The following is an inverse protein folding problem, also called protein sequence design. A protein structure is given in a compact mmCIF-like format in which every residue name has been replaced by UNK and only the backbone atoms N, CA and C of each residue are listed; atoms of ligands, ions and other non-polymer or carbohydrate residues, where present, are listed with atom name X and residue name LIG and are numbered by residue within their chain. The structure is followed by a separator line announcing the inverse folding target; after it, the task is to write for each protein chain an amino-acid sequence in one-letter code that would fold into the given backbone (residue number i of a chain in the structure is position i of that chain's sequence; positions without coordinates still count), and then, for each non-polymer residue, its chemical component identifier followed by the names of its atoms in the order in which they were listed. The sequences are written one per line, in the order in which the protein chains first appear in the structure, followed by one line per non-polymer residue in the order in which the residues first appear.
data_IF_258108509976
#
_entry.id   IF_258108509976
#
_cell.length_a   1.000
_cell.length_b   1.000
_cell.length_c   1.000
_cell.angle_alpha   90.00
_cell.angle_beta   90.00
_cell.angle_gamma   90.00
#
_symmetry.space_group_name_H-M   'P 1'
#
loop_
_entity.id
_entity.type
_entity.pdbx_description
1 polymer ?
#
# COMPACT_ATOMS: atom_id res chain seq x y z
N UNK A 1 46.66 36.06 58.98
CA UNK A 1 46.28 34.82 60.01
C UNK A 1 44.73 34.62 59.71
N UNK A 2 44.86 33.28 59.40
CA UNK A 2 44.43 32.64 58.08
C UNK A 2 42.72 31.59 58.77
N UNK A 3 41.88 31.42 57.68
CA UNK A 3 41.38 30.22 57.78
C UNK A 3 40.08 30.68 56.51
N UNK A 4 40.97 30.40 54.85
CA UNK A 4 40.34 29.25 54.34
C UNK A 4 38.72 28.58 54.50
N UNK A 5 37.91 29.06 53.25
CA UNK A 5 36.65 28.21 53.15
C UNK A 5 35.90 28.43 51.72
N UNK A 6 36.55 28.12 50.94
CA UNK A 6 35.78 28.22 49.53
C UNK A 6 35.09 26.91 49.40
N UNK A 7 33.46 27.94 49.23
CA UNK A 7 32.65 26.90 48.88
C UNK A 7 32.32 27.13 47.25
N UNK A 8 32.59 25.54 46.88
CA UNK A 8 32.11 24.91 45.18
C UNK A 8 32.24 26.22 44.04
N UNK A 9 33.00 25.54 43.25
CA UNK A 9 32.55 26.00 41.46
C UNK A 9 31.05 25.75 41.15
N UNK A 10 30.40 26.37 41.38
CA UNK A 10 29.13 26.24 41.19
C UNK A 10 29.36 25.46 39.44
N UNK A 11 28.44 24.45 39.23
CA UNK A 11 28.78 24.00 38.08
C UNK A 11 27.93 24.68 37.06
N UNK A 12 28.63 25.27 35.93
CA UNK A 12 27.51 26.63 35.68
C UNK A 12 26.71 25.72 35.18
N UNK A 13 25.53 25.68 35.06
CA UNK A 13 24.02 25.16 34.15
C UNK A 13 24.85 24.80 32.91
N UNK A 14 24.50 23.66 32.01
CA UNK A 14 24.92 23.70 30.87
C UNK A 14 23.68 23.78 30.38
N UNK A 15 23.41 25.06 29.57
CA UNK A 15 23.05 26.06 28.46
C UNK A 15 21.62 25.00 28.35
N UNK A 16 20.66 25.73 28.78
CA UNK A 16 19.31 25.65 28.48
C UNK A 16 18.85 25.66 27.07
N UNK A 17 19.81 24.62 25.99
CA UNK A 17 19.39 24.98 24.37
C UNK A 17 18.20 24.56 24.34
N UNK A 18 17.48 25.34 23.53
CA UNK A 18 15.79 25.28 23.43
C UNK A 18 16.30 23.29 22.79
N UNK A 19 15.48 22.77 22.58
CA UNK A 19 15.09 21.47 22.07
C UNK A 19 14.86 21.26 20.60
N UNK A 20 16.05 21.29 19.97
CA UNK A 20 15.82 21.20 18.29
C UNK A 20 14.38 20.70 17.46
N UNK A 21 13.68 19.41 18.05
CA UNK A 21 12.61 19.39 17.73
C UNK A 21 11.60 19.67 18.87
N UNK A 22 10.47 20.28 18.49
CA UNK A 22 9.44 20.55 19.19
C UNK A 22 7.79 19.53 18.57
N UNK A 23 7.23 19.19 20.08
CA UNK A 23 6.25 17.88 19.85
C UNK A 23 5.21 19.18 18.94
N UNK A 24 4.30 18.52 18.35
CA UNK A 24 3.18 19.44 16.98
C UNK A 24 1.80 19.17 17.69
N UNK A 25 1.84 18.84 19.34
CA UNK A 25 0.55 18.70 19.59
C UNK A 25 -0.55 17.91 19.33
N UNK A 26 -0.17 17.12 18.72
CA UNK A 26 -0.87 15.88 18.31
C UNK A 26 0.04 14.27 18.04
N UNK A 27 -0.93 13.41 17.76
CA UNK A 27 0.02 12.15 17.49
C UNK A 27 -1.68 10.79 17.04
N UNK A 28 -1.07 9.70 17.02
CA UNK A 28 -1.79 8.40 16.51
C UNK A 28 -1.39 7.60 17.34
N UNK A 29 -2.62 7.11 18.01
CA UNK A 29 -2.26 5.60 18.67
C UNK A 29 -2.76 4.90 17.73
N UNK A 30 -1.87 3.52 17.84
CA UNK A 30 -2.42 2.39 17.32
C UNK A 30 -2.91 1.27 18.20
N UNK A 31 -3.94 0.83 18.07
CA UNK A 31 -4.06 -0.55 18.88
C UNK A 31 -4.66 -1.85 18.35
N UNK A 32 -4.46 -3.15 18.90
CA UNK A 32 -5.73 -4.17 18.61
C UNK A 32 -6.60 -3.73 19.17
N UNK A 33 -8.12 -4.37 18.19
CA UNK A 33 -9.25 -4.42 18.69
C UNK A 33 -9.77 -5.49 20.08
N UNK A 34 -9.15 -6.17 20.12
CA UNK A 34 -9.58 -6.77 21.42
C UNK A 34 -8.52 -6.43 22.75
N UNK A 35 -9.32 -6.70 23.93
CA UNK A 35 -8.69 -6.34 25.21
C UNK A 35 -7.22 -7.65 25.07
N UNK A 36 -6.14 -6.90 25.54
CA UNK A 36 -5.29 -7.84 25.62
C UNK A 36 -5.37 -9.23 26.58
N UNK A 37 -6.61 -9.35 27.64
CA UNK A 37 -7.24 -10.04 28.26
C UNK A 37 -7.71 -11.60 27.22
N UNK A 38 -8.36 -10.65 26.53
CA UNK A 38 -8.80 -11.99 25.15
C UNK A 38 -7.63 -12.84 24.41
N UNK A 39 -6.00 -12.60 24.85
CA UNK A 39 -5.09 -13.14 24.60
C UNK A 39 -5.29 -14.90 25.20
N UNK A 40 -5.74 -14.54 26.26
CA UNK A 40 -6.17 -16.28 26.76
C UNK A 40 -6.93 -17.19 26.05
N UNK A 41 -8.28 -16.65 25.35
CA UNK A 41 -9.23 -17.33 24.47
C UNK A 41 -8.50 -17.58 22.74
N UNK A 42 -7.38 -17.66 22.91
CA UNK A 42 -7.08 -18.30 21.62
C UNK A 42 -6.01 -19.26 22.47
N UNK A 43 -5.97 -19.66 23.19
CA UNK A 43 -5.56 -20.64 23.65
C UNK A 43 -6.37 -22.29 23.45
N UNK A 44 -5.99 -22.80 22.07
CA UNK A 44 -6.59 -24.25 22.03
C UNK A 44 -5.20 -25.17 23.08
N UNK A 45 -6.38 -26.36 23.14
CA UNK A 45 -5.59 -27.44 23.80
C UNK A 45 -5.28 -28.36 22.97
N UNK A 46 -4.06 -28.27 22.29
CA UNK A 46 -3.74 -29.59 21.62
C UNK A 46 -3.70 -30.65 22.80
N UNK A 47 -4.09 -31.77 22.47
CA UNK A 47 -3.97 -32.51 23.82
C UNK A 47 -2.25 -32.87 23.52
N UNK A 48 -1.77 -33.37 24.75
CA UNK A 48 -0.22 -33.89 24.52
C UNK A 48 -0.47 -35.01 24.13
N UNK A 49 -1.70 -35.97 23.43
CA UNK A 49 -1.32 -37.16 23.08
C UNK A 49 -1.97 -36.87 20.89
N UNK A 50 -1.21 -37.11 20.43
CA UNK A 50 -1.58 -37.74 18.70
C UNK A 50 -2.79 -38.14 18.63
N UNK A 51 -2.95 -39.29 19.45
CA UNK A 51 -4.38 -40.16 18.87
C UNK A 51 -5.73 -39.68 20.00
N UNK A 52 -5.27 -38.67 21.28
CA UNK A 52 -6.85 -38.28 21.00
C UNK A 52 -7.34 -37.29 20.62
N UNK A 53 -8.12 -37.50 19.56
CA UNK A 53 -8.63 -36.90 18.68
C UNK A 53 -9.58 -35.49 19.54
N UNK A 54 -9.04 -34.13 19.75
CA UNK A 54 -8.97 -33.22 19.61
C UNK A 54 -9.90 -33.12 18.42
N UNK A 55 -11.40 -32.50 18.67
CA UNK A 55 -12.44 -32.00 17.98
C UNK A 55 -12.03 -30.97 17.12
N UNK A 56 -10.83 -30.99 15.95
CA UNK A 56 -10.51 -29.60 15.46
C UNK A 56 -11.82 -29.04 14.85
N UNK A 57 -12.87 -29.06 14.05
CA UNK A 57 -14.21 -28.89 14.11
C UNK A 57 -15.09 -27.76 15.14
N UNK A 58 -14.52 -28.65 16.52
CA UNK A 58 -15.07 -28.41 17.70
C UNK A 58 -14.16 -27.02 18.26
N UNK A 59 -13.01 -27.12 18.15
CA UNK A 59 -11.94 -25.89 18.57
C UNK A 59 -11.97 -24.97 17.37
N UNK A 60 -12.11 -25.32 16.48
CA UNK A 60 -12.40 -23.74 15.11
C UNK A 60 -14.15 -22.52 15.32
N UNK A 61 -14.82 -24.15 15.79
CA UNK A 61 -16.25 -23.36 16.34
C UNK A 61 -15.82 -22.26 17.02
N UNK A 62 -15.29 -22.73 18.25
CA UNK A 62 -15.25 -22.17 19.76
C UNK A 62 -14.15 -20.76 19.17
N UNK A 63 -13.36 -20.98 18.75
CA UNK A 63 -12.61 -20.05 18.40
C UNK A 63 -12.89 -18.96 17.36
N UNK A 64 -13.90 -19.46 16.16
CA UNK A 64 -14.81 -18.42 15.70
C UNK A 64 -16.29 -18.07 16.03
N UNK A 65 -16.62 -18.39 17.51
CA UNK A 65 -18.00 -17.68 18.13
C UNK A 65 -18.28 -16.27 18.13
N UNK A 66 -16.92 -15.89 17.96
CA UNK A 66 -16.95 -13.99 18.05
C UNK A 66 -16.89 -13.82 16.93
N UNK A 67 -18.24 -12.73 16.43
CA UNK A 67 -18.30 -12.67 15.42
C UNK A 67 -17.67 -11.80 14.43
N UNK A 68 -16.96 -10.65 15.53
CA UNK A 68 -15.80 -9.69 15.23
C UNK A 68 -14.51 -10.29 14.73
N UNK A 69 -13.90 -11.51 15.33
CA UNK A 69 -12.86 -12.54 14.62
C UNK A 69 -13.32 -13.08 13.40
N UNK A 70 -14.47 -13.48 13.19
CA UNK A 70 -14.89 -14.13 11.81
C UNK A 70 -15.21 -13.01 10.77
N UNK A 71 -15.67 -12.13 10.88
CA UNK A 71 -15.54 -10.64 9.92
C UNK A 71 -14.40 -10.07 9.65
N UNK A 72 -13.08 -9.95 10.87
CA UNK A 72 -11.71 -9.45 11.01
C UNK A 72 -11.45 -10.57 9.88
N UNK A 73 -11.24 -12.20 9.98
CA UNK A 73 -10.63 -12.80 8.93
C UNK A 73 -11.34 -13.15 7.79
N UNK A 74 -12.59 -12.73 7.75
CA UNK A 74 -13.10 -12.07 6.14
C UNK A 74 -12.54 -11.21 5.28
N UNK A 75 -11.96 -9.91 6.38
CA UNK A 75 -11.56 -8.53 5.55
C UNK A 75 -10.46 -9.07 5.40
N UNK A 76 -9.64 -10.19 6.14
CA UNK A 76 -7.98 -10.30 5.73
C UNK A 76 -8.31 -11.38 4.47
N UNK A 77 -9.17 -11.95 3.62
CA UNK A 77 -9.47 -11.99 2.72
C UNK A 77 -8.62 -13.67 2.26
N UNK A 78 -8.61 -14.21 3.30
CA UNK A 78 -7.67 -15.17 3.38
C UNK A 78 -8.87 -16.63 3.17
N UNK A 79 -8.35 -17.91 2.74
CA UNK A 79 -8.41 -18.81 2.62
C UNK A 79 -8.98 -19.64 4.06
N UNK A 80 -8.79 -19.13 4.94
CA UNK A 80 -9.73 -19.40 6.29
C UNK A 80 -10.97 -18.82 6.56
N UNK A 81 -11.41 -17.96 6.07
CA UNK A 81 -12.70 -17.50 6.02
C UNK A 81 -13.41 -18.69 5.42
N UNK A 82 -13.18 -19.02 4.54
CA UNK A 82 -14.26 -19.96 3.70
C UNK A 82 -14.13 -21.34 4.70
N UNK A 83 -13.40 -21.64 5.24
CA UNK A 83 -13.06 -23.02 5.94
C UNK A 83 -13.62 -22.53 7.23
N UNK A 84 -13.71 -21.59 7.41
CA UNK A 84 -14.66 -21.28 9.02
C UNK A 84 -15.93 -20.94 8.68
N UNK A 85 -16.53 -20.60 7.30
CA UNK A 85 -17.34 -20.51 7.08
C UNK A 85 -18.28 -22.10 7.03
N UNK A 86 -17.56 -22.86 6.33
CA UNK A 86 -17.96 -24.21 5.39
C UNK A 86 -18.17 -24.51 7.21
N UNK A 87 -17.01 -25.00 8.28
CA UNK A 87 -17.48 -25.53 9.32
C UNK A 87 -18.94 -25.00 10.72
N UNK A 88 -18.85 -23.85 10.46
CA UNK A 88 -20.28 -23.19 10.64
C UNK A 88 -21.61 -23.76 10.33
N UNK A 89 -21.81 -24.06 9.01
CA UNK A 89 -22.53 -24.23 7.99
C UNK A 89 -22.62 -25.63 8.45
N UNK A 90 -21.90 -26.55 8.90
CA UNK A 90 -22.00 -28.17 9.16
C UNK A 90 -21.84 -28.49 7.88
N UNK A 91 -21.02 -28.30 6.88
CA UNK A 91 -20.59 -28.94 5.60
C UNK A 91 -19.60 -29.96 5.73
N UNK A 92 -19.64 -31.36 4.93
CA UNK A 92 -19.29 -32.55 5.77
C UNK A 92 -17.21 -32.63 5.39
N UNK A 93 -16.84 -32.12 4.51
CA UNK A 93 -16.01 -31.89 3.69
C UNK A 93 -14.74 -30.97 3.81
N UNK A 94 -14.43 -31.30 4.74
CA UNK A 94 -12.92 -30.29 5.42
C UNK A 94 -11.92 -31.38 5.96
N UNK A 95 -10.65 -31.60 4.68
CA UNK A 95 -9.87 -32.77 5.44
C UNK A 95 -8.97 -32.69 6.68
N UNK A 96 -8.61 -33.33 7.53
CA UNK A 96 -8.28 -33.24 9.33
C UNK A 96 -7.05 -31.87 9.36
N UNK A 97 -6.82 -32.33 8.19
CA UNK A 97 -4.96 -31.78 8.05
C UNK A 97 -5.22 -29.98 7.56
N UNK A 98 -6.42 -29.37 7.18
CA UNK A 98 -6.64 -28.26 6.47
C UNK A 98 -7.36 -27.95 7.90
N UNK A 99 -8.32 -28.70 8.61
CA UNK A 99 -8.96 -28.04 9.79
C UNK A 99 -7.72 -28.05 10.96
N UNK A 100 -6.89 -28.56 11.14
CA UNK A 100 -5.72 -28.32 12.21
C UNK A 100 -4.94 -26.80 11.81
N UNK A 101 -4.61 -26.61 10.59
CA UNK A 101 -4.25 -25.76 9.87
C UNK A 101 -4.73 -24.15 10.62
N UNK A 102 -5.97 -24.30 9.83
CA UNK A 102 -7.02 -23.36 10.10
C UNK A 102 -7.61 -23.09 11.80
N UNK A 103 -7.22 -24.16 12.83
CA UNK A 103 -7.36 -23.68 13.94
C UNK A 103 -6.34 -22.99 14.43
N UNK A 104 -4.64 -23.37 13.98
CA UNK A 104 -3.62 -22.64 14.14
C UNK A 104 -4.04 -21.62 13.70
N UNK A 105 -3.98 -20.92 12.26
CA UNK A 105 -4.54 -19.83 12.02
C UNK A 105 -5.38 -18.63 12.48
N UNK A 106 -6.38 -19.32 12.65
CA UNK A 106 -7.63 -18.69 13.60
C UNK A 106 -6.81 -17.66 14.98
N UNK A 107 -5.98 -19.05 15.68
CA UNK A 107 -5.81 -18.73 17.37
C UNK A 107 -4.49 -17.71 16.73
N UNK A 108 -4.20 -17.93 15.93
CA UNK A 108 -2.44 -16.67 15.31
C UNK A 108 -3.50 -14.73 15.17
N UNK A 109 -4.79 -15.41 14.47
CA UNK A 109 -5.52 -14.04 14.41
C UNK A 109 -5.93 -13.59 15.37
N UNK A 110 -6.84 -14.42 16.41
CA UNK A 110 -7.18 -13.78 17.77
C UNK A 110 -5.93 -13.41 18.23
N UNK A 111 -4.45 -14.09 18.80
CA UNK A 111 -3.60 -12.91 19.38
C UNK A 111 -3.35 -11.72 18.92
N UNK A 112 -3.09 -12.07 17.13
CA UNK A 112 -2.97 -10.45 17.16
C UNK A 112 -4.05 -9.89 16.96
N UNK A 113 -4.97 -9.91 17.37
CA UNK A 113 -6.17 -8.64 17.15
C UNK A 113 -6.02 -8.23 19.11
N UNK A 114 -5.61 -9.08 19.82
CA UNK A 114 -5.63 -8.65 21.25
C UNK A 114 -4.26 -8.24 21.35
N UNK A 115 -2.99 -8.39 20.93
CA UNK A 115 -1.98 -8.52 21.03
C UNK A 115 -0.67 -6.99 20.27
N UNK A 116 -1.57 -7.41 18.91
CA UNK A 116 -0.33 -6.46 17.77
C UNK A 116 -1.09 -5.23 17.69
N UNK A 117 -1.00 -3.73 17.85
CA UNK A 117 -1.36 -2.09 17.40
C UNK A 117 -1.39 -2.31 15.86
N UNK A 118 -0.67 -2.90 15.27
CA UNK A 118 -0.12 -2.67 13.56
C UNK A 118 -1.31 -2.93 13.19
N UNK A 119 -2.31 -1.69 12.66
CA UNK A 119 -3.36 -1.60 11.81
C UNK A 119 -3.42 -2.84 10.46
N UNK A 120 -4.57 -3.52 10.54
CA UNK A 120 -4.85 -4.39 9.35
C UNK A 120 -5.85 -4.87 9.33
N UNK A 121 -6.99 -3.87 8.64
CA UNK A 121 -8.37 -4.54 8.38
C UNK A 121 -9.25 -4.04 10.32
N UNK A 122 -9.99 -5.40 10.31
CA UNK A 122 -10.49 -5.07 11.64
C UNK A 122 -9.77 -5.90 12.64
N UNK A 123 -8.16 -5.92 12.52
CA UNK A 123 -7.62 -6.60 13.81
C UNK A 123 -6.53 -5.93 14.75
N UNK A 124 -6.54 -4.17 13.91
CA UNK A 124 -6.01 -3.40 14.94
C UNK A 124 -6.55 -1.54 14.28
N UNK A 125 -7.01 -0.90 14.86
CA UNK A 125 -6.98 0.20 14.51
C UNK A 125 -6.62 1.66 14.81
N UNK A 126 -6.44 2.91 14.35
CA UNK A 126 -6.09 3.99 14.63
C UNK A 126 -6.87 5.17 15.32
N UNK A 127 -6.38 5.92 16.29
CA UNK A 127 -7.07 6.94 16.83
C UNK A 127 -6.15 8.52 16.70
N UNK A 128 -6.70 9.22 16.58
CA UNK A 128 -6.08 10.82 17.31
C UNK A 128 -5.33 10.66 18.42
N UNK A 129 -4.36 11.42 18.77
CA UNK A 129 -4.38 12.01 20.32
C UNK A 129 -4.11 13.09 20.25
N UNK A 130 -4.31 13.65 21.15
CA UNK A 130 -3.89 15.08 21.30
C UNK A 130 -2.93 15.65 22.89
N UNK A 131 -2.14 15.96 22.36
CA UNK A 131 -1.60 16.42 23.68
C UNK A 131 -1.75 17.76 24.33
N UNK A 132 -2.49 18.04 25.75
CA UNK A 132 -2.73 19.20 25.94
C UNK A 132 -1.35 20.21 26.49
N UNK A 133 -1.61 21.21 26.07
CA UNK A 133 -0.67 22.55 26.53
C UNK A 133 -0.81 22.66 27.72
N UNK A 134 -1.93 23.06 28.77
CA UNK A 134 -2.55 23.43 29.82
C UNK A 134 -1.99 22.83 31.01
N UNK A 135 -1.02 21.64 31.14
CA UNK A 135 -1.00 21.38 31.95
C UNK A 135 -2.17 20.06 32.56
N UNK A 136 -3.30 19.82 31.90
CA UNK A 136 -4.26 18.70 32.21
C UNK A 136 -3.42 17.50 32.10
N UNK A 137 -4.34 16.42 33.23
CA UNK A 137 -3.91 15.42 33.19
C UNK A 137 -4.29 14.46 31.92
N UNK A 138 -3.39 12.70 32.13
CA UNK A 138 -3.95 12.06 30.60
C UNK A 138 -5.53 11.72 31.25
N UNK A 139 -5.86 11.74 29.61
CA UNK A 139 -7.43 11.11 29.56
C UNK A 139 -7.35 9.94 28.87
N UNK A 140 -8.12 8.69 28.57
CA UNK A 140 -8.31 7.80 27.86
C UNK A 140 -10.02 7.67 28.01
N UNK A 141 -10.69 7.62 26.76
CA UNK A 141 -11.73 7.48 26.96
C UNK A 141 -11.65 6.26 25.37
N UNK A 142 -12.42 4.69 25.99
CA UNK A 142 -12.84 4.34 25.11
C UNK A 142 -14.29 3.34 24.74
N UNK A 143 -14.74 4.27 23.90
CA UNK A 143 -15.63 3.70 23.38
C UNK A 143 -15.60 2.51 22.47
N UNK A 144 -17.02 1.95 22.29
CA UNK A 144 -17.31 0.54 21.47
C UNK A 144 -17.69 1.09 19.79
N UNK A 145 -18.00 2.45 19.53
CA UNK A 145 -18.38 2.76 18.17
C UNK A 145 -17.41 2.96 17.29
N UNK A 146 -16.97 2.03 17.22
CA UNK A 146 -15.30 1.75 16.40
C UNK A 146 -16.10 1.82 14.85
N UNK A 147 -15.22 2.44 13.80
CA UNK A 147 -15.95 2.75 12.13
C UNK A 147 -15.14 2.21 11.40
N UNK A 148 -15.84 1.46 10.36
CA UNK A 148 -15.13 1.39 9.14
C UNK A 148 -14.14 2.61 7.89
N UNK A 149 -13.36 2.54 7.70
CA UNK A 149 -12.94 2.70 6.82
C UNK A 149 -13.01 2.18 5.04
N UNK A 150 -13.93 1.89 4.62
CA UNK A 150 -13.94 1.21 3.69
C UNK A 150 -13.79 1.48 2.37
N UNK A 151 -12.84 1.04 1.26
CA UNK A 151 -12.79 1.43 0.12
C UNK A 151 -12.72 0.17 -0.91
N UNK A 152 -12.46 0.17 -2.17
CA UNK A 152 -12.02 -0.72 -2.87
C UNK A 152 -10.52 -0.70 -3.43
N UNK A 153 -9.91 -1.67 -3.24
CA UNK A 153 -8.41 -2.35 -3.17
C UNK A 153 -7.51 -1.31 -5.01
N UNK A 154 -6.76 -0.73 -4.53
CA UNK A 154 -6.25 0.03 -5.56
C UNK A 154 -6.08 -0.65 -6.94
N UNK A 155 -5.36 -2.07 -7.10
CA UNK A 155 -5.35 -2.84 -7.50
C UNK A 155 -6.76 -3.27 -8.71
N UNK A 156 -7.33 -3.63 -7.62
CA UNK A 156 -9.13 -3.80 -7.89
C UNK A 156 -9.20 -2.97 -9.09
N UNK A 157 -9.53 -1.71 -8.52
CA UNK A 157 -10.22 -0.50 -9.11
C UNK A 157 -9.38 -0.24 -10.80
N UNK A 158 -7.94 -0.50 -10.85
CA UNK A 158 -6.85 -0.39 -11.66
C UNK A 158 -7.62 -1.11 -12.77
N UNK A 159 -7.67 -1.97 -12.19
CA UNK A 159 -7.62 -2.97 -13.52
C UNK A 159 -9.01 -3.09 -14.19
N UNK A 160 -10.20 -3.12 -13.73
CA UNK A 160 -11.70 -2.69 -13.60
C UNK A 160 -11.63 -1.10 -14.44
N UNK A 161 -10.82 -0.46 -14.33
CA UNK A 161 -10.68 0.82 -15.39
C UNK A 161 -10.17 0.56 -16.80
N UNK A 162 -8.75 -0.51 -16.64
CA UNK A 162 -7.98 -0.19 -17.23
C UNK A 162 -8.48 -1.17 -18.76
N UNK A 163 -9.31 -1.84 -18.48
CA UNK A 163 -10.15 -2.45 -19.56
C UNK A 163 -11.19 -1.61 -20.05
N UNK A 164 -12.00 -0.50 -19.44
CA UNK A 164 -12.96 0.52 -19.76
C UNK A 164 -12.32 1.44 -20.36
N UNK A 165 -10.90 2.08 -20.36
CA UNK A 165 -9.99 3.13 -20.89
C UNK A 165 -9.96 3.22 -22.33
N UNK A 166 -10.01 1.78 -22.81
CA UNK A 166 -9.13 1.61 -24.07
C UNK A 166 -10.57 0.79 -25.33
N UNK A 167 -11.60 0.95 -24.73
CA UNK A 167 -12.62 1.10 -25.73
C UNK A 167 -12.87 2.69 -26.22
N UNK A 168 -12.73 2.16 -27.41
CA UNK A 168 -13.51 3.54 -28.62
C UNK A 168 -14.86 4.55 -27.80
N UNK A 169 -15.43 3.82 -27.71
CA UNK A 169 -16.60 4.15 -27.21
C UNK A 169 -16.33 5.36 -25.78
N UNK A 170 -15.73 4.54 -24.76
CA UNK A 170 -15.74 5.53 -23.93
C UNK A 170 -14.56 6.29 -23.61
N UNK A 171 -13.52 6.14 -24.50
CA UNK A 171 -12.04 6.94 -24.64
C UNK A 171 -12.30 8.44 -25.13
N UNK A 172 -13.39 8.37 -26.11
CA UNK A 172 -13.79 9.53 -26.78
C UNK A 172 -14.35 10.33 -25.99
N UNK A 173 -14.65 10.29 -24.65
CA UNK A 173 -15.57 10.58 -23.50
C UNK A 173 -14.30 11.02 -22.80
N UNK A 174 -13.21 10.44 -22.64
CA UNK A 174 -12.23 10.36 -21.10
C UNK A 174 -11.20 11.67 -22.01
N UNK A 175 -10.71 12.76 -20.60
CA UNK A 175 -9.73 13.15 -21.29
C UNK A 175 -8.35 12.83 -21.03
N UNK A 176 -7.42 12.75 -22.11
CA UNK A 176 -6.34 11.97 -22.56
C UNK A 176 -4.71 13.21 -22.29
N UNK A 177 -3.85 12.63 -22.01
CA UNK A 177 -2.87 13.64 -21.94
C UNK A 177 -1.40 12.37 -22.12
N UNK A 178 -0.57 12.79 -22.83
CA UNK A 178 0.79 11.84 -23.10
C UNK A 178 1.32 12.13 -21.67
N UNK A 179 1.78 10.95 -21.36
CA UNK A 179 2.95 10.54 -20.15
C UNK A 179 3.99 11.65 -20.21
N UNK A 180 4.39 12.57 -19.12
CA UNK A 180 5.35 13.20 -18.84
C UNK A 180 7.01 12.50 -18.85
N UNK A 181 6.45 11.30 -18.56
CA UNK A 181 7.83 10.37 -18.82
C UNK A 181 8.06 9.69 -20.21
N UNK A 182 7.32 9.95 -21.20
CA UNK A 182 7.76 9.11 -22.33
C UNK A 182 9.23 10.42 -22.68
N UNK A 183 10.41 9.46 -23.50
CA UNK A 183 11.11 10.43 -24.18
C UNK A 183 11.80 10.29 -25.73
N UNK A 184 12.05 10.57 -26.44
CA UNK A 184 12.27 10.32 -27.65
C UNK A 184 14.03 9.70 -27.72
N UNK A 185 13.71 8.26 -27.83
CA UNK A 185 15.25 7.68 -27.97
C UNK A 185 15.28 6.63 -29.46
N UNK A 186 16.21 7.72 -30.05
CA UNK A 186 16.53 7.20 -31.65
C UNK A 186 15.62 7.02 -32.50
N UNK A 187 14.31 8.02 -32.57
CA UNK A 187 13.03 7.29 -33.45
C UNK A 187 12.36 6.78 -32.75
N UNK A 188 12.42 6.24 -31.51
CA UNK A 188 11.48 5.73 -30.49
C UNK A 188 10.49 6.25 -29.18
N UNK A 189 9.75 6.64 -29.08
CA UNK A 189 8.84 7.05 -27.67
C UNK A 189 9.17 5.83 -26.98
N UNK A 190 9.93 6.01 -25.94
CA UNK A 190 10.33 5.33 -24.80
C UNK A 190 9.83 5.57 -23.50
N UNK A 191 8.91 5.15 -22.64
CA UNK A 191 8.41 4.86 -21.76
C UNK A 191 9.53 4.35 -20.46
N UNK A 192 10.30 4.73 -19.57
CA UNK A 192 11.64 4.15 -19.03
C UNK A 192 10.87 3.65 -18.01
N UNK A 193 9.00 3.42 -17.21
CA UNK A 193 8.70 2.98 -16.19
C UNK A 193 7.24 2.74 -16.35
N UNK A 194 7.25 1.65 -16.91
CA UNK A 194 5.85 0.72 -17.03
C UNK A 194 5.81 -0.51 -15.92
N UNK A 195 4.43 -0.17 -14.81
CA UNK A 195 4.27 -0.76 -14.14
C UNK A 195 3.80 -2.26 -15.14
N UNK A 196 4.18 -3.98 -14.72
CA UNK A 196 3.14 -4.52 -15.82
C UNK A 196 3.16 -5.64 -14.68
N UNK A 197 2.45 -6.77 -15.13
CA UNK A 197 2.36 -8.19 -13.90
C UNK A 197 3.35 -8.86 -14.22
N UNK A 198 4.58 -9.15 -13.49
CA UNK A 198 5.89 -9.95 -13.78
C UNK A 198 4.99 -11.31 -14.42
N UNK A 199 5.90 -11.64 -15.24
CA UNK A 199 5.96 -13.13 -15.64
C UNK A 199 6.06 -14.17 -15.19
N UNK A 200 5.13 -15.43 -14.46
CA UNK A 200 5.23 -16.54 -13.67
C UNK A 200 7.00 -16.71 -13.11
N UNK A 201 7.84 -16.63 -14.25
CA UNK A 201 9.38 -17.13 -14.03
C UNK A 201 10.10 -15.89 -14.73
N UNK A 202 9.60 -14.64 -14.14
CA UNK A 202 10.11 -13.27 -14.03
C UNK A 202 11.54 -13.41 -12.87
N UNK A 203 12.27 -12.46 -13.22
CA UNK A 203 13.20 -12.21 -11.98
C UNK A 203 13.35 -12.07 -10.67
N UNK A 204 14.14 -11.80 -9.97
CA UNK A 204 13.86 -11.52 -8.68
C UNK A 204 13.68 -10.35 -8.13
N UNK A 205 13.42 -9.12 -9.56
CA UNK A 205 12.73 -7.83 -9.17
C UNK A 205 11.54 -7.18 -8.67
N UNK A 206 10.64 -8.42 -8.90
CA UNK A 206 9.31 -8.34 -8.91
C UNK A 206 8.49 -8.39 -7.33
N UNK A 207 7.90 -7.40 -6.88
CA UNK A 207 7.43 -6.71 -6.16
C UNK A 207 6.27 -7.71 -5.82
N UNK A 208 6.04 -8.38 -5.49
CA UNK A 208 4.88 -8.77 -5.04
C UNK A 208 3.46 -8.21 -3.95
N UNK A 209 2.65 -7.93 -4.39
CA UNK A 209 1.55 -6.64 -3.50
C UNK A 209 0.90 -7.91 -2.60
N UNK A 210 0.44 -7.39 -1.66
CA UNK A 210 -0.62 -8.21 -0.51
C UNK A 210 -1.47 -9.54 -0.93
N UNK A 211 -1.59 -9.20 -2.38
CA UNK A 211 -2.76 -10.58 -3.08
C UNK A 211 -1.26 -11.62 -3.33
N UNK A 212 0.11 -11.14 -3.44
CA UNK A 212 0.56 -11.98 -4.32
C UNK A 212 1.22 -12.23 -5.44
N UNK A 213 0.18 -11.06 -6.55
CA UNK A 213 0.53 -10.83 -7.34
C UNK A 213 2.00 -9.77 -7.66
N UNK A 214 2.72 -10.64 -8.40
CA UNK A 214 3.72 -10.61 -8.79
C UNK A 214 3.46 -9.17 -9.71
N UNK A 215 4.43 -8.00 -9.50
CA UNK A 215 4.81 -6.74 -10.75
C UNK A 215 6.18 -6.66 -10.70
N UNK A 216 6.79 -6.59 -12.31
CA UNK A 216 7.71 -5.92 -12.78
C UNK A 216 7.73 -4.66 -13.22
N UNK A 217 8.74 -3.60 -13.34
CA UNK A 217 8.88 -2.44 -14.37
C UNK A 217 9.70 -2.98 -15.37
N UNK A 218 9.34 -2.41 -16.41
CA UNK A 218 9.88 -2.34 -17.92
C UNK A 218 9.23 -1.19 -18.59
N UNK A 219 10.92 -0.95 -19.24
CA UNK A 219 10.95 0.20 -19.99
C UNK A 219 9.73 -0.55 -21.61
N UNK A 220 8.98 0.32 -21.60
CA UNK A 220 7.87 0.08 -22.93
C UNK A 220 8.69 1.21 -24.29
N UNK A 221 8.77 0.54 -25.72
CA UNK A 221 9.51 1.09 -26.59
C UNK A 221 8.33 1.23 -27.83
N UNK A 222 8.07 2.26 -28.29
CA UNK A 222 7.05 2.23 -29.79
C UNK A 222 8.05 3.07 -30.33
N UNK A 223 7.46 2.61 -31.69
CA UNK A 223 8.26 3.56 -33.20
C UNK A 223 7.36 4.61 -32.71
N UNK A 224 8.27 6.11 -32.45
CA UNK A 224 7.76 7.39 -32.81
C UNK A 224 7.23 8.12 -34.25
N UNK A 225 6.32 6.84 -34.78
CA UNK A 225 5.52 7.34 -36.15
C UNK A 225 5.03 8.65 -36.44
N UNK A 226 5.25 9.38 -37.01
CA UNK A 226 4.22 10.73 -37.73
C UNK A 226 2.92 10.73 -36.81
N UNK A 227 1.98 10.06 -37.00
CA UNK A 227 0.58 9.50 -35.69
C UNK A 227 0.98 9.54 -34.58
N UNK A 228 2.49 8.89 -33.92
CA UNK A 228 2.77 9.02 -32.73
C UNK A 228 3.38 10.37 -32.45
N UNK A 229 3.87 11.11 -33.33
CA UNK A 229 4.62 12.47 -32.98
C UNK A 229 3.64 13.64 -33.16
N UNK A 230 2.43 13.38 -33.63
CA UNK A 230 0.97 13.93 -34.00
C UNK A 230 0.24 13.68 -32.35
N UNK A 231 0.20 12.63 -31.79
CA UNK A 231 -0.22 12.44 -30.66
C UNK A 231 0.32 12.64 -29.18
N UNK A 232 1.59 13.10 -29.39
CA UNK A 232 2.52 13.64 -28.33
C UNK A 232 2.30 15.61 -28.54
N UNK A 233 2.01 15.68 -29.93
CA UNK A 233 1.96 17.28 -30.01
C UNK A 233 0.80 17.71 -29.34
N UNK A 234 -0.49 16.93 -29.96
CA UNK A 234 -1.18 17.47 -29.56
C UNK A 234 -2.05 17.43 -28.23
N UNK A 235 -1.84 16.08 -27.92
CA UNK A 235 -1.88 15.82 -26.33
C UNK A 235 -1.07 16.22 -25.07
N UNK A 236 -0.10 17.05 -25.26
CA UNK A 236 0.36 17.52 -24.16
C UNK A 236 0.21 18.33 -23.33
N UNK A 237 -1.30 18.32 -23.13
CA UNK A 237 -2.26 18.90 -22.27
C UNK A 237 -3.45 18.25 -22.11
N UNK A 238 -4.27 17.91 -21.03
CA UNK A 238 -5.07 17.35 -21.45
C UNK A 238 -6.65 18.13 -22.04
N UNK A 239 -6.95 16.84 -22.88
CA UNK A 239 -8.56 17.02 -23.94
C UNK A 239 -9.15 15.77 -23.90
N UNK A 240 -10.30 15.76 -24.70
CA UNK A 240 -11.26 15.40 -24.87
C UNK A 240 -10.95 14.05 -25.96
N UNK A 241 -10.87 12.70 -25.54
CA UNK A 241 -10.64 11.74 -26.77
C UNK A 241 -11.16 12.09 -28.36
N UNK A 242 -12.56 12.25 -28.18
CA UNK A 242 -13.17 13.07 -29.28
C UNK A 242 -12.37 14.29 -29.81
N UNK A 243 -11.77 15.19 -29.46
CA UNK A 243 -11.13 16.51 -29.93
C UNK A 243 -9.66 16.08 -30.41
N UNK A 244 -8.85 14.71 -29.66
CA UNK A 244 -7.56 14.26 -30.14
C UNK A 244 -8.18 13.52 -31.36
N UNK A 245 -8.76 12.83 -32.15
CA UNK A 245 -9.19 11.87 -32.86
C UNK A 245 -9.88 13.16 -34.45
N UNK A 246 -10.73 13.77 -33.77
CA UNK A 246 -11.52 14.98 -34.99
C UNK A 246 -9.32 15.33 -34.97
N UNK A 247 -9.14 16.10 -34.67
CA UNK A 247 -8.02 16.95 -34.91
C UNK A 247 -6.47 15.45 -35.24
N UNK A 248 -6.33 14.18 -35.47
CA UNK A 248 -5.64 13.41 -35.66
C UNK A 248 -6.42 13.20 -37.44
N UNK A 249 -7.53 13.05 -37.67
CA UNK A 249 -8.48 12.58 -38.77
C UNK A 249 -8.42 13.94 -39.84
N UNK A 250 -8.11 14.98 -39.22
CA UNK A 250 -7.69 16.46 -39.76
C UNK A 250 -6.24 16.28 -40.42
N UNK A 251 -5.38 16.01 -39.89
CA UNK A 251 -3.65 15.97 -39.98
C UNK A 251 -3.57 14.60 -41.06
N UNK A 252 -4.58 13.85 -40.77
CA UNK A 252 -4.33 12.59 -41.55
C UNK A 252 -5.77 12.08 -42.10
N UNK A 253 -5.97 12.80 -43.52
CA UNK A 253 -7.39 12.34 -44.10
C UNK A 253 -7.42 11.18 -44.55
N UNK A 254 -6.60 10.21 -44.40
CA UNK A 254 -6.52 8.67 -44.80
C UNK A 254 -7.00 7.92 -43.72
N UNK A 255 -6.77 8.48 -42.59
CA UNK A 255 -6.87 7.54 -41.35
C UNK A 255 -8.58 7.53 -41.20
N UNK A 256 -9.26 6.53 -41.31
CA UNK A 256 -10.66 6.29 -40.55
C UNK A 256 -10.86 6.20 -38.80
N UNK A 257 -12.03 6.38 -38.48
CA UNK A 257 -12.17 6.82 -36.67
C UNK A 257 -11.79 5.45 -35.97
N UNK A 258 -11.90 3.98 -36.74
CA UNK A 258 -11.86 3.03 -36.14
C UNK A 258 -10.43 2.99 -35.92
N UNK A 259 -9.50 3.47 -37.13
CA UNK A 259 -7.89 3.04 -36.26
C UNK A 259 -7.33 3.70 -36.12
N UNK A 260 -7.89 5.17 -35.86
CA UNK A 260 -7.80 6.38 -34.79
C UNK A 260 -7.62 5.91 -33.48
N UNK A 261 -8.81 5.25 -32.88
CA UNK A 261 -9.13 5.06 -31.30
C UNK A 261 -8.77 3.71 -31.41
N UNK A 262 -8.48 2.81 -32.36
CA UNK A 262 -7.56 1.60 -32.11
C UNK A 262 -6.24 2.01 -31.56
N UNK A 263 -5.29 2.52 -32.57
CA UNK A 263 -3.67 3.32 -31.91
C UNK A 263 -4.37 3.96 -30.18
N UNK A 264 -5.20 4.83 -30.54
CA UNK A 264 -5.31 5.56 -29.03
C UNK A 264 -5.03 4.70 -28.06
N UNK A 265 -5.96 3.91 -28.31
CA UNK A 265 -6.36 2.50 -26.98
C UNK A 265 -4.73 1.74 -27.22
N UNK A 266 -3.95 1.17 -28.16
CA UNK A 266 -2.92 0.90 -28.27
C UNK A 266 -1.91 1.37 -26.79
N UNK A 267 -1.89 2.99 -27.57
CA UNK A 267 -1.20 3.89 -26.65
C UNK A 267 -1.14 4.30 -24.84
N UNK A 268 -2.64 3.67 -24.77
CA UNK A 268 -3.59 4.07 -23.15
C UNK A 268 -2.92 3.06 -22.79
N UNK A 269 -3.01 1.39 -23.66
CA UNK A 269 -2.70 0.32 -22.75
C UNK A 269 -1.42 0.06 -22.59
N UNK A 270 -0.48 1.00 -23.10
CA UNK A 270 0.73 1.53 -23.09
C UNK A 270 1.50 2.38 -21.92
N UNK A 271 0.73 2.74 -21.10
CA UNK A 271 0.88 3.63 -20.60
C UNK A 271 1.48 5.11 -21.48
N UNK A 272 1.35 5.22 -22.40
CA UNK A 272 1.89 6.40 -23.11
C UNK A 272 1.15 7.24 -23.24
N UNK A 273 -0.10 7.22 -23.12
CA UNK A 273 -1.30 7.80 -23.32
C UNK A 273 -1.90 7.31 -22.03
N UNK A 274 -2.26 8.64 -20.74
CA UNK A 274 -2.90 8.63 -19.35
C UNK A 274 -4.45 8.66 -19.88
N UNK A 275 -5.40 8.59 -18.99
CA UNK A 275 -6.63 9.31 -18.94
C UNK A 275 -6.91 9.46 -17.01
N UNK A 276 -8.15 10.08 -17.50
CA UNK A 276 -8.54 10.61 -16.76
C UNK A 276 -9.33 9.58 -15.77
N UNK A 277 -9.53 8.81 -16.06
CA UNK A 277 -10.57 7.80 -15.44
C UNK A 277 -9.65 6.97 -14.16
N UNK A 278 -8.11 7.14 -14.46
CA UNK A 278 -6.99 6.20 -13.53
C UNK A 278 -7.64 7.57 -12.20
N UNK A 279 -7.72 6.88 -11.14
CA UNK A 279 -7.64 8.01 -9.84
C UNK A 279 -6.15 8.41 -9.58
N UNK A 280 -5.76 9.53 -9.21
CA UNK A 280 -4.53 9.74 -8.39
C UNK A 280 -4.19 9.32 -7.21
N UNK A 281 -2.88 9.11 -6.34
CA UNK A 281 -2.39 8.18 -5.35
C UNK A 281 -3.21 8.85 -4.20
N UNK A 282 -3.34 10.32 -4.15
CA UNK A 282 -3.67 11.18 -3.45
C UNK A 282 -5.23 11.18 -3.24
N UNK A 283 -6.08 11.07 -4.36
CA UNK A 283 -7.79 10.64 -4.06
C UNK A 283 -7.97 10.14 -2.59
N UNK A 284 -9.24 10.93 -2.40
CA UNK A 284 -9.15 10.36 -0.86
C UNK A 284 -10.34 9.20 -1.43
N UNK A 285 -10.79 9.47 -2.28
CA UNK A 285 -12.35 8.72 -2.46
C UNK A 285 -12.03 8.22 -4.15
N UNK A 286 -11.31 6.86 -4.36
CA UNK A 286 -11.05 6.42 -5.62
C UNK A 286 -11.74 5.97 -6.23
N UNK A 287 -12.77 5.74 -5.70
CA UNK A 287 -13.96 4.88 -6.67
C UNK A 287 -14.78 6.28 -7.31
N UNK A 288 -14.91 7.00 -6.14
CA UNK A 288 -15.76 8.14 -6.42
C UNK A 288 -15.44 9.40 -7.95
N UNK A 289 -13.99 9.18 -7.98
CA UNK A 289 -13.38 9.85 -8.87
C UNK A 289 -13.94 8.56 -10.25
N UNK A 290 -13.62 7.63 -10.29
CA UNK A 290 -13.85 6.81 -11.04
C UNK A 290 -15.36 7.15 -12.20
N UNK A 291 -16.27 7.11 -10.88
CA UNK A 291 -17.59 7.17 -11.12
C UNK A 291 -18.13 8.95 -11.68
N UNK A 292 -17.18 9.82 -11.42
CA UNK A 292 -17.20 11.58 -11.55
C UNK A 292 -16.22 11.60 -12.98
N UNK A 293 -15.39 10.38 -13.12
CA UNK A 293 -14.42 10.66 -14.74
C UNK A 293 -15.48 9.81 -15.96
N UNK A 294 -15.92 9.26 -15.41
CA UNK A 294 -16.86 8.28 -16.65
C UNK A 294 -18.47 8.49 -16.43
N UNK A 295 -18.63 9.69 -15.88
CA UNK A 295 -20.17 10.00 -15.58
C UNK A 295 -21.04 10.20 -17.03
N UNK A 296 -19.76 11.15 -18.36
CA UNK A 296 -20.56 11.43 -19.39
C UNK A 296 -20.55 10.44 -20.61
N UNK A 297 -20.01 9.42 -19.83
CA UNK A 297 -20.10 7.88 -21.26
C UNK A 297 -21.34 7.10 -20.90
N UNK A 298 -21.85 7.61 -22.23
CA UNK A 298 -23.29 6.62 -22.39
C UNK A 298 -23.05 4.99 -22.22
N UNK A 299 -24.43 4.74 -21.35
CA UNK A 299 -24.56 3.53 -20.96
C UNK A 299 -24.93 2.19 -22.10
N UNK A 300 -24.51 2.62 -23.36
CA UNK A 300 -24.31 1.97 -24.29
C UNK A 300 -22.61 1.41 -24.58
N UNK A 301 -22.02 2.12 -24.03
CA UNK A 301 -20.44 2.33 -24.21
C UNK A 301 -19.93 1.69 -22.75
N UNK A 302 -20.81 1.76 -21.69
CA UNK A 302 -20.02 1.70 -20.23
C UNK A 302 -21.05 0.84 -19.41
N UNK A 303 -21.84 -0.50 -19.66
CA UNK A 303 -22.98 -0.32 -18.88
C UNK A 303 -22.71 -0.42 -17.59
N UNK A 304 -21.51 -1.43 -17.32
CA UNK A 304 -20.31 -1.88 -16.14
C UNK A 304 -20.21 -0.55 -14.96
N UNK A 305 -20.61 0.67 -15.77
CA UNK A 305 -20.63 1.99 -14.08
C UNK A 305 -21.96 1.49 -13.41
N UNK A 306 -23.18 1.38 -14.04
CA UNK A 306 -24.28 1.04 -12.83
C UNK A 306 -24.14 0.00 -11.86
N UNK A 307 -23.21 -0.98 -12.32
CA UNK A 307 -22.77 -2.18 -11.33
C UNK A 307 -21.85 -1.55 -10.43
N UNK A 308 -20.81 -0.67 -10.89
CA UNK A 308 -20.04 -0.10 -9.72
C UNK A 308 -20.88 1.31 -8.60
N UNK A 309 -21.46 1.95 -9.33
CA UNK A 309 -22.13 3.02 -8.38
C UNK A 309 -23.06 1.69 -7.13
N UNK A 310 -23.96 0.67 -7.81
CA UNK A 310 -24.62 0.15 -6.51
C UNK A 310 -22.88 -1.15 -5.37
N UNK A 311 -22.20 -1.10 -5.95
CA UNK A 311 -20.56 -1.35 -5.52
C UNK A 311 -20.64 -0.17 -4.38
N UNK A 312 -20.51 1.09 -5.01
CA UNK A 312 -20.74 2.19 -3.76
C UNK A 312 -21.30 2.39 -3.26
N UNK A 313 -22.81 2.24 -3.39
CA UNK A 313 -23.80 1.82 -2.13
C UNK A 313 -23.63 0.64 -1.13
N UNK A 314 -23.04 -0.47 -1.76
CA UNK A 314 -22.86 -1.46 -0.82
C UNK A 314 -22.10 -1.52 0.09
N UNK A 315 -20.95 -0.61 -0.50
CA UNK A 315 -19.43 -0.73 0.23
C UNK A 315 -19.54 0.68 1.47
N UNK A 316 -21.03 1.90 1.25
CA UNK A 316 -21.14 2.18 2.54
C UNK A 316 -22.79 1.67 3.03
N UNK A 317 -23.12 1.05 3.11
CA UNK A 317 -24.14 0.19 3.93
C UNK A 317 -22.98 -1.04 4.39
N UNK A 318 -21.86 -1.19 3.98
CA UNK A 318 -20.87 -2.25 4.96
C UNK A 318 -20.05 -1.02 5.78
N UNK A 319 -19.68 -0.62 5.53
CA UNK A 319 -19.03 1.21 6.24
C UNK A 319 -19.92 1.15 7.66
N UNK A 320 -21.06 1.25 7.30
CA UNK A 320 -21.93 1.60 8.25
C UNK A 320 -22.34 0.88 9.51
N UNK A 321 -22.73 -0.63 9.34
CA UNK A 321 -23.19 -1.53 9.95
C UNK A 321 -22.23 -1.55 11.45
N UNK A 322 -22.53 -2.47 12.34
CA UNK A 322 -21.70 -2.20 13.19
C UNK A 322 -20.31 -3.02 13.17
N UNK A 323 -19.34 -3.52 13.47
CA UNK A 323 -18.08 -3.56 13.67
C UNK A 323 -18.55 -5.17 14.61
N UNK A 324 -17.91 -6.45 13.38
CA UNK A 324 -18.39 -7.65 14.29
C UNK A 324 -20.13 -8.15 13.71
N UNK A 325 -20.91 -6.86 13.15
CA UNK A 325 -22.07 -7.44 12.38
C UNK A 325 -21.84 -7.29 10.63
N UNK A 326 -20.91 -7.25 10.59
CA UNK A 326 -20.73 -6.46 8.93
C UNK A 326 -20.59 -7.75 7.75
N UNK A 327 -21.01 -9.21 8.59
CA UNK A 327 -20.31 -10.33 7.38
C UNK A 327 -21.59 -10.79 6.57
N UNK A 328 -22.33 -10.46 6.72
CA UNK A 328 -23.66 -10.97 5.27
C UNK A 328 -23.11 -9.33 4.68
N UNK A 329 -23.22 -8.09 4.43
CA UNK A 329 -22.82 -7.01 3.40
C UNK A 329 -21.57 -7.23 3.16
N UNK A 330 -20.16 -7.58 3.95
CA UNK A 330 -19.04 -8.05 3.35
C UNK A 330 -19.12 -8.80 2.17
N UNK A 331 -20.29 -9.73 2.38
CA UNK A 331 -20.29 -11.36 1.56
C UNK A 331 -20.64 -10.78 0.29
N UNK A 332 -21.72 -9.86 0.46
CA UNK A 332 -22.42 -9.34 -0.63
C UNK A 332 -21.87 -8.04 -1.83
N UNK A 333 -21.36 -7.54 -1.04
CA UNK A 333 -20.21 -6.77 -1.68
C UNK A 333 -18.96 -7.32 -2.34
N UNK A 334 -18.23 -8.23 -1.81
CA UNK A 334 -17.26 -9.26 -1.92
C UNK A 334 -17.81 -9.51 -3.31
N UNK A 335 -19.42 -10.55 -3.51
CA UNK A 335 -20.40 -11.07 -4.48
C UNK A 335 -20.04 -10.63 -5.70
N UNK A 336 -20.18 -8.97 -5.57
CA UNK A 336 -20.28 -7.97 -6.84
C UNK A 336 -19.10 -7.68 -7.31
N UNK A 337 -17.91 -7.26 -6.42
CA UNK A 337 -17.06 -6.95 -7.05
C UNK A 337 -15.88 -8.13 -7.56
N UNK A 338 -16.57 -9.39 -7.46
CA UNK A 338 -15.50 -10.49 -7.81
C UNK A 338 -16.23 -10.91 -9.54
N UNK A 339 -18.24 -10.61 -9.32
CA UNK A 339 -18.54 -10.56 -10.96
C UNK A 339 -17.84 -9.58 -11.24
N UNK A 340 -17.65 -8.64 -11.01
CA UNK A 340 -16.98 -7.34 -12.15
C UNK A 340 -15.88 -7.95 -12.38
N UNK A 341 -14.66 -8.19 -11.69
CA UNK A 341 -13.39 -8.92 -11.60
C UNK A 341 -13.06 -9.34 -10.55
N UNK A 342 -12.51 -11.01 -10.68
CA UNK A 342 -12.91 -12.04 -9.64
C UNK A 342 -10.95 -11.39 -9.26
N UNK A 343 -11.05 -11.02 -7.83
CA UNK A 343 -9.40 -10.73 -7.00
C UNK A 343 -9.86 -11.40 -5.50
N UNK A 344 -8.86 -12.52 -5.25
CA UNK A 344 -9.16 -12.69 -3.47
C UNK A 344 -10.03 -11.65 -2.62
N UNK A 345 -9.31 -10.33 -2.79
CA UNK A 345 -8.99 -9.17 -1.96
C UNK A 345 -9.66 -7.79 -2.71
N UNK A 346 -10.82 -7.69 -2.85
CA UNK A 346 -11.39 -6.46 -3.75
C UNK A 346 -11.24 -5.21 -3.07
N UNK A 347 -10.90 -5.43 -1.89
CA UNK A 347 -11.34 -3.99 -0.68
C UNK A 347 -10.52 -4.09 0.35
N UNK A 348 -10.38 -2.69 1.03
CA UNK A 348 -9.75 -2.56 1.77
C UNK A 348 -10.23 -1.76 2.91
N UNK A 349 -10.05 -2.56 4.09
CA UNK A 349 -10.85 -1.57 5.21
C UNK A 349 -9.62 -1.29 6.38
N UNK A 350 -9.89 0.23 6.76
CA UNK A 350 -9.10 0.15 7.59
C UNK A 350 -10.11 1.13 8.90
N UNK A 351 -9.05 0.84 10.08
CA UNK A 351 -10.39 0.63 11.63
C UNK A 351 -10.17 2.16 12.50
N UNK A 352 -11.24 2.31 12.40
CA UNK A 352 -10.86 4.35 13.26
C UNK A 352 -11.31 3.48 14.25
N UNK A 353 -10.80 3.61 15.84
CA UNK A 353 -11.27 3.63 16.94
C UNK A 353 -12.41 4.31 17.55
N UNK A 354 -12.60 4.29 18.07
CA UNK A 354 -13.43 4.94 19.39
C UNK A 354 -13.23 5.03 20.19
N UNK A 355 -11.95 6.10 19.90
CA UNK A 355 -11.12 6.08 21.38
C UNK A 355 -10.30 7.43 21.41
N UNK A 356 -10.68 8.53 22.19
CA UNK A 356 -9.88 9.35 22.75
C UNK A 356 -9.42 9.96 23.40
N UNK A 357 -7.92 9.92 23.26
CA UNK A 357 -6.56 9.72 24.06
C UNK A 357 -6.07 11.47 24.24
N UNK A 358 -6.17 11.80 25.41
CA UNK A 358 -5.21 13.36 25.47
C UNK A 358 -4.34 13.01 26.36
N UNK A 359 -2.96 13.17 26.22
CA UNK A 359 -2.07 13.32 26.82
C UNK A 359 -1.43 14.82 27.71
N UNK A 360 -0.52 14.60 28.51
CA UNK A 360 -0.21 15.47 29.04
C UNK A 360 1.07 16.29 27.65
N UNK A 361 1.63 17.94 27.88
CA UNK A 361 2.63 18.14 27.11
C UNK A 361 3.74 17.68 27.49
N UNK A 362 4.14 17.27 28.78
CA UNK A 362 5.06 16.66 29.14
C UNK A 362 5.69 15.32 28.45
N UNK A 363 4.87 14.71 27.75
CA UNK A 363 4.94 13.56 26.86
C UNK A 363 5.46 13.87 25.24
N UNK A 364 4.76 15.20 25.31
CA UNK A 364 5.13 15.59 23.81
C UNK A 364 6.50 15.98 24.20
N UNK A 365 7.06 16.86 24.98
CA UNK A 365 8.65 17.23 25.28
C UNK A 365 9.18 16.02 25.43
N UNK A 366 8.45 15.01 26.14
CA UNK A 366 9.84 13.51 26.35
C UNK A 366 10.01 13.28 25.00
N UNK A 367 9.55 13.07 24.04
CA UNK A 367 9.48 12.71 22.62
C UNK A 367 10.12 13.22 21.61
N UNK A 368 9.95 14.58 22.11
CA UNK A 368 10.86 15.78 21.37
C UNK A 368 12.32 15.69 21.75
N UNK A 369 12.93 15.43 23.35
CA UNK A 369 13.95 15.08 24.23
C UNK A 369 14.42 13.69 22.86
N UNK A 370 13.66 12.75 22.98
CA UNK A 370 14.14 11.28 22.63
C UNK A 370 14.49 11.54 21.23
N UNK A 371 13.28 12.24 20.12
CA UNK A 371 13.86 12.65 19.05
C UNK A 371 15.45 13.21 18.60
N UNK A 372 15.74 14.02 19.61
CA UNK A 372 16.59 14.67 19.37
C UNK A 372 18.01 14.05 19.38
N UNK A 373 17.82 13.21 20.99
CA UNK A 373 18.93 12.09 20.77
C UNK A 373 18.91 11.28 19.87
N UNK A 374 18.02 10.67 19.24
CA UNK A 374 18.15 10.18 18.70
C UNK A 374 18.86 10.28 17.17
N UNK A 375 18.52 11.96 16.54
CA UNK A 375 19.02 12.02 15.72
C UNK A 375 20.95 12.47 16.13
N UNK A 376 20.86 12.79 17.03
CA UNK A 376 22.72 13.53 17.77
C UNK A 376 23.50 12.23 17.71
N UNK A 377 22.47 10.59 18.36
CA UNK A 377 23.31 9.64 18.33
C UNK A 377 23.14 8.89 16.66
N UNK A 378 22.41 9.59 15.86
CA UNK A 378 22.65 9.48 14.30
C UNK A 378 23.96 9.33 13.92
N UNK A 379 24.36 8.35 13.01
CA UNK A 379 25.81 8.97 12.20
C UNK A 379 26.04 10.37 11.08
N UNK A 380 26.67 11.40 11.76
CA UNK A 380 26.86 12.51 11.57
C UNK A 380 27.28 12.67 9.74
N UNK A 381 27.33 11.26 9.37
CA UNK A 381 27.40 11.83 7.74
C UNK A 381 26.06 10.52 7.63
N UNK A 382 24.47 11.02 7.17
CA UNK A 382 23.93 9.64 6.96
C UNK A 382 23.72 9.62 5.23
N UNK A 383 24.71 10.26 4.79
CA UNK A 383 24.89 9.97 2.99
C UNK A 383 25.40 8.41 2.86
N UNK A 384 24.50 7.75 2.09
CA UNK A 384 24.90 6.56 1.82
C UNK A 384 26.15 6.80 0.69
N UNK A 385 26.98 5.57 0.70
CA UNK A 385 27.82 5.88 -0.04
C UNK A 385 28.33 5.56 -1.40
N UNK A 386 27.36 4.90 -1.96
CA UNK A 386 26.41 5.15 -3.40
C UNK A 386 25.88 6.16 -3.68
N UNK A 387 25.93 7.40 -3.23
CA UNK A 387 25.35 8.48 -3.28
C UNK A 387 26.15 9.44 -3.43
N UNK A 388 27.31 9.34 -2.59
CA UNK A 388 28.46 10.31 -2.43
C UNK A 388 29.54 9.91 -3.71
N UNK A 389 29.47 8.45 -4.26
CA UNK A 389 30.43 8.57 -5.10
C UNK A 389 29.75 8.94 -6.44
N UNK A 390 28.24 8.55 -6.56
CA UNK A 390 27.55 9.28 -7.71
C UNK A 390 27.44 10.66 -7.73
N UNK A 391 27.79 11.51 -6.57
CA UNK A 391 27.98 13.19 -6.45
C UNK A 391 29.41 13.66 -7.21
N UNK A 392 30.15 12.58 -6.45
CA UNK A 392 31.68 12.53 -6.81
C UNK A 392 31.83 12.37 -8.39
N UNK A 393 31.33 11.46 -9.07
CA UNK A 393 31.12 11.33 -10.56
C UNK A 393 30.46 12.51 -11.39
N UNK A 394 29.49 13.17 -10.90
CA UNK A 394 28.55 13.87 -11.10
C UNK A 394 29.15 15.37 -11.08
N UNK A 395 30.03 15.80 -9.94
CA UNK A 395 30.87 17.26 -10.19
C UNK A 395 31.81 16.66 -11.10
N UNK A 396 32.68 15.75 -11.29
CA UNK A 396 33.70 15.19 -12.28
C UNK A 396 33.01 16.13 -13.87
N UNK A 397 32.23 15.14 -14.15
CA UNK A 397 31.58 15.62 -15.08
C UNK A 397 30.99 16.69 -15.48
N UNK A 398 30.23 17.83 -14.80
CA UNK A 398 29.18 18.84 -15.06
C UNK A 398 29.81 19.65 -14.43
N UNK A 399 31.15 19.66 -13.68
CA UNK A 399 31.20 21.28 -12.70
C UNK A 399 30.21 20.92 -11.52
N UNK A 400 30.36 21.98 -10.58
CA UNK A 400 29.60 23.09 -9.99
C UNK A 400 28.56 23.70 -10.53
N UNK A 401 28.65 24.33 -11.82
CA UNK A 401 27.62 25.52 -11.99
C UNK A 401 26.92 25.80 -13.14
N UNK A 402 26.57 24.04 -13.07
CA UNK A 402 25.40 23.85 -14.53
C UNK A 402 24.15 23.24 -14.11
N UNK A 403 23.61 23.15 -14.29
CA UNK A 403 22.40 23.02 -13.98
C UNK A 403 22.07 21.38 -14.74
N UNK A 404 21.58 19.80 -14.80
CA UNK A 404 21.69 18.72 -15.36
C UNK A 404 20.08 18.84 -15.24
N UNK A 405 19.35 18.33 -16.43
CA UNK A 405 17.90 17.79 -16.49
C UNK A 405 17.86 16.15 -15.77
N UNK A 406 17.39 16.17 -14.72
CA UNK A 406 17.54 14.47 -13.88
C UNK A 406 17.20 13.21 -14.86
N UNK A 407 16.95 13.55 -15.65
CA UNK A 407 16.38 12.44 -16.83
C UNK A 407 17.22 11.93 -17.75
N UNK A 408 18.23 13.36 -18.08
CA UNK A 408 20.13 13.41 -18.57
C UNK A 408 20.81 12.61 -17.64
N UNK A 409 20.96 13.22 -16.50
CA UNK A 409 21.97 12.59 -15.46
C UNK A 409 21.67 11.05 -14.83
N UNK A 410 20.67 10.67 -15.22
CA UNK A 410 20.26 9.35 -15.39
C UNK A 410 19.95 8.79 -16.25
N UNK A 411 20.02 8.96 -17.24
CA UNK A 411 20.37 8.37 -18.58
C UNK A 411 21.86 7.76 -18.78
N UNK A 412 21.72 6.39 -19.04
CA UNK A 412 23.62 5.81 -19.06
C UNK A 412 23.86 6.06 -20.43
N UNK A 413 23.36 6.34 -21.39
CA UNK A 413 23.62 6.54 -22.59
C UNK A 413 24.42 8.02 -22.93
N UNK A 414 23.44 9.08 -22.43
CA UNK A 414 24.15 10.51 -22.49
C UNK A 414 24.57 11.08 -21.19
N UNK A 415 24.47 10.25 -20.09
CA UNK A 415 24.39 10.47 -18.52
C UNK A 415 25.20 9.62 -17.94
N UNK A 416 25.22 9.98 -16.43
CA UNK A 416 26.16 9.31 -15.66
C UNK A 416 25.22 7.57 -15.63
N UNK A 417 24.43 7.62 -15.74
CA UNK A 417 22.99 6.37 -15.47
C UNK A 417 22.71 6.05 -14.43
N UNK A 418 21.99 5.67 -13.35
CA UNK A 418 21.71 5.53 -12.49
C UNK A 418 22.46 5.53 -11.15
N UNK A 419 22.77 5.75 -9.88
CA UNK A 419 23.47 5.42 -8.55
C UNK A 419 23.56 4.13 -8.83
N UNK A 420 24.47 3.38 -8.20
CA UNK A 420 24.69 1.97 -7.78
C UNK A 420 23.90 1.24 -6.52
N UNK A 421 23.65 0.28 -6.95
CA UNK A 421 22.55 -0.25 -6.38
C UNK A 421 20.86 -0.47 -6.12
N UNK A 422 21.00 0.94 -7.09
CA UNK A 422 19.42 1.16 -7.57
C UNK A 422 19.02 -0.09 -8.59
N UNK A 423 17.79 -0.64 -8.29
CA UNK A 423 16.77 -1.48 -9.07
C UNK A 423 15.92 -1.49 -9.94
N UNK A 424 15.65 -0.52 -10.54
CA UNK A 424 14.96 0.10 -11.50
C UNK A 424 15.77 2.09 -12.08
N UNK A 425 16.37 1.65 -13.05
CA UNK A 425 16.58 0.66 -13.80
C UNK A 425 17.80 -0.19 -13.10
N UNK A 426 18.15 -1.51 -13.46
CA UNK A 426 19.26 -2.24 -12.46
C UNK A 426 20.39 -2.01 -12.55
N UNK A 427 21.10 -1.58 -11.72
CA UNK A 427 22.31 -1.19 -12.20
C UNK A 427 23.41 -2.19 -11.79
N UNK A 428 24.37 -2.44 -12.59
CA UNK A 428 25.48 -3.90 -11.98
C UNK A 428 25.84 -3.40 -10.77
N UNK A 429 25.57 -3.55 -9.62
CA UNK A 429 26.84 -3.42 -8.64
C UNK A 429 28.24 -3.57 -8.38
N UNK A 430 29.25 -3.06 -8.50
CA UNK A 430 30.34 -3.19 -8.50
C UNK A 430 30.70 -4.89 -7.47
N UNK A 431 30.93 -5.84 -8.28
CA UNK A 431 31.05 -7.21 -7.85
C UNK A 431 31.73 -7.57 -6.63
N UNK A 432 31.65 -7.44 -5.18
CA UNK A 432 32.56 -7.67 -4.74
C UNK A 432 32.39 -9.12 -4.55
N UNK A 433 33.63 -9.65 -5.09
CA UNK A 433 34.21 -11.36 -4.94
C UNK A 433 33.06 -11.96 -4.45
N UNK A 434 32.56 -13.26 -5.51
CA UNK A 434 31.99 -14.55 -4.88
C UNK A 434 32.68 -14.78 -3.73
N UNK A 435 31.83 -15.17 -2.93
CA UNK A 435 31.50 -16.29 -1.78
C UNK A 435 31.05 -17.81 -2.37
N UNK A 436 31.95 -18.67 -1.99
CA UNK A 436 31.27 -19.82 -2.80
C UNK A 436 30.08 -20.51 -1.81
N UNK A 437 29.57 -21.05 -2.35
CA UNK A 437 28.07 -21.63 -2.00
C UNK A 437 28.04 -23.00 -1.35
N UNK A 438 27.80 -23.33 -0.23
CA UNK A 438 27.71 -24.49 0.79
C UNK A 438 25.90 -25.41 0.12
N UNK A 439 26.18 -26.35 -0.49
CA UNK A 439 24.43 -27.23 -0.54
C UNK A 439 24.25 -27.32 0.80
N UNK A 440 23.05 -27.31 0.66
CA UNK A 440 22.57 -28.26 1.88
C UNK A 440 20.63 -27.68 2.49
N UNK A 441 19.63 -28.81 1.65
CA UNK A 441 18.53 -28.97 2.39
C UNK A 441 17.12 -27.93 2.17
N UNK A 442 16.25 -28.34 1.24
CA UNK A 442 14.83 -28.21 1.78
C UNK A 442 13.82 -27.45 2.09
N UNK A 443 12.67 -27.22 0.89
CA UNK A 443 11.81 -26.04 1.09
C UNK A 443 10.71 -25.98 2.39
N UNK A 444 10.69 -25.07 3.23
CA UNK A 444 9.85 -24.47 3.84
C UNK A 444 8.83 -23.37 2.97
N UNK A 445 7.69 -23.63 3.70
CA UNK A 445 6.42 -22.71 3.19
C UNK A 445 6.76 -21.18 3.31
N UNK A 446 6.61 -20.12 2.74
CA UNK A 446 7.35 -19.04 2.84
C UNK A 446 5.90 -18.26 3.31
N UNK A 447 5.93 -17.81 4.91
CA UNK A 447 5.20 -16.52 5.05
C UNK A 447 6.17 -15.28 4.96
N UNK A 448 6.28 -13.98 5.34
CA UNK A 448 6.77 -12.79 5.36
C UNK A 448 7.68 -12.80 6.64
N UNK A 449 8.26 -13.50 6.53
CA UNK A 449 8.76 -13.03 8.43
C UNK A 449 10.23 -11.70 8.56
N UNK A 450 9.17 -11.15 8.72
CA UNK A 450 10.07 -10.17 10.02
C UNK A 450 10.30 -10.75 11.14
N UNK A 451 11.43 -10.92 11.59
CA UNK A 451 11.96 -10.95 13.18
C UNK A 451 11.67 -9.82 13.69
N UNK A 452 11.01 -9.85 14.34
CA UNK A 452 11.09 -8.65 15.55
C UNK A 452 11.07 -9.34 16.84
N UNK A 453 11.95 -8.50 17.52
CA UNK A 453 12.41 -9.56 19.24
C UNK A 453 11.34 -9.10 19.93
N UNK A 454 9.90 -9.67 20.62
CA UNK A 454 9.85 -9.36 21.80
C UNK A 454 10.04 -9.51 23.02
N UNK A 455 10.25 -8.41 23.43
CA UNK A 455 10.74 -8.66 24.92
C UNK A 455 9.20 -7.84 25.80
N UNK A 456 8.35 -8.64 26.45
CA UNK A 456 7.72 -8.30 27.08
C UNK A 456 7.95 -7.56 28.75
N UNK A 457 8.03 -6.61 28.67
CA UNK A 457 7.79 -5.61 30.10
C UNK A 457 6.50 -6.63 30.93
N UNK A 458 7.44 -7.32 32.16
CA UNK A 458 6.53 -7.38 33.10
C UNK A 458 6.72 -6.23 34.11
N UNK A 459 5.17 -5.33 34.31
CA UNK A 459 5.05 -4.55 35.14
C UNK A 459 4.06 -5.69 36.49
N UNK A 460 4.37 -5.22 37.54
CA UNK A 460 4.06 -5.73 38.86
C UNK A 460 2.85 -4.89 39.08
#
# INVERSE_FOLDING_TARGET
MPASGEPGSEGKSLVSGECLFRGVGFGLVRAPVLPSCRAGDARTHPGHDPDEAADPAGSLRALAADPLVREAVSVAGSALSEVVRRVLDGAPDVGPVRLRRSVEALAAARLRMSTRPTSCGLMAGVAPVRCATDGTAAKVHWGGAHRRAVRPDREWLATVVADWERRPGVLRHLRVVVNALCTDRGGRLVLPYAPQPAPADGPEGAIADDAGDRRTVREVSVRNTVVVQAVRELAHRPLRGAELARALRQRFPGATEETVYATLGELVAKDILLTEARPPLEAADPLRHVLRACAGVPDAHLPELAELRTIEGELSSYAATEVGGGSAALERVHGRMRRLYDRPSPLRVDLVLDVEVRLPGAVAEEAARAAELSWRLGPRRSEPRRLREYREAFVERYGTDRVVPVLEALDPDVGLGAPAGYRRPGTPGRAGRTRPTRSGTGPWPSWPNRRCWTAVPRWC
#
